data_IF_770646856303
#
_entry.id   IF_770646856303
#
_cell.length_a   1.000
_cell.length_b   1.000
_cell.length_c   1.000
_cell.angle_alpha   90.00
_cell.angle_beta   90.00
_cell.angle_gamma   90.00
#
_symmetry.space_group_name_H-M   'P 1'
#
loop_
_entity.id
_entity.type
_entity.pdbx_description
1 polymer ?
#
# COMPACT_ATOMS: atom_id res chain seq x y z
N UNK A 1 30.07 -10.06 38.02
CA UNK A 1 29.24 -11.33 37.23
C UNK A 1 27.86 -10.92 36.34
N UNK A 2 27.40 -10.65 36.96
CA UNK A 2 25.61 -10.07 36.50
C UNK A 2 25.83 -9.06 35.39
N UNK A 3 26.53 -8.05 35.55
CA UNK A 3 26.58 -6.64 34.30
C UNK A 3 26.43 -7.32 33.19
N UNK A 4 27.61 -8.45 32.65
CA UNK A 4 27.73 -8.87 31.64
C UNK A 4 27.07 -9.63 30.88
N UNK A 5 26.16 -10.11 31.99
CA UNK A 5 24.48 -11.07 31.54
C UNK A 5 23.65 -10.57 31.00
N UNK A 6 23.77 -8.91 31.68
CA UNK A 6 22.30 -7.78 31.69
C UNK A 6 22.69 -7.45 30.46
N UNK A 7 23.84 -6.83 29.77
CA UNK A 7 24.39 -6.11 28.82
C UNK A 7 24.20 -6.80 27.45
N UNK A 8 24.44 -8.68 27.91
CA UNK A 8 23.46 -9.78 27.06
C UNK A 8 22.89 -9.72 26.34
N UNK A 9 21.77 -9.90 27.92
CA UNK A 9 20.02 -9.98 27.45
C UNK A 9 19.82 -8.59 26.31
N UNK A 10 19.90 -7.47 27.00
CA UNK A 10 20.02 -6.24 26.23
C UNK A 10 20.33 -6.15 25.11
N UNK A 11 21.80 -6.71 24.57
CA UNK A 11 22.05 -6.92 23.30
C UNK A 11 20.76 -7.89 22.84
N UNK A 12 20.60 -8.57 23.03
CA UNK A 12 19.85 -9.91 22.51
C UNK A 12 17.84 -9.32 21.91
N UNK A 13 17.33 -8.62 22.86
CA UNK A 13 16.31 -7.71 23.06
C UNK A 13 16.29 -6.51 21.88
N UNK A 14 17.72 -6.06 21.74
CA UNK A 14 17.56 -5.05 20.41
C UNK A 14 17.87 -5.47 19.25
N UNK A 15 18.43 -6.81 19.24
CA UNK A 15 18.38 -7.60 18.09
C UNK A 15 17.30 -8.03 17.51
N UNK A 16 15.91 -8.35 18.37
CA UNK A 16 15.03 -8.71 18.27
C UNK A 16 13.70 -7.49 17.86
N UNK A 17 14.11 -6.53 17.64
CA UNK A 17 12.69 -5.40 17.39
C UNK A 17 13.33 -4.99 15.63
N UNK A 18 14.34 -5.98 15.35
CA UNK A 18 14.36 -5.52 13.84
C UNK A 18 12.90 -6.01 12.93
N UNK A 19 12.12 -5.49 13.38
CA UNK A 19 11.02 -6.05 12.49
C UNK A 19 11.22 -5.54 10.77
N UNK A 20 11.16 -6.57 10.02
CA UNK A 20 12.07 -6.71 8.38
C UNK A 20 10.56 -5.63 7.92
N UNK A 21 10.68 -4.67 6.96
CA UNK A 21 9.94 -4.12 6.06
C UNK A 21 10.22 -5.00 5.22
N UNK A 22 8.55 -5.55 4.98
CA UNK A 22 7.93 -6.12 3.81
C UNK A 22 7.96 -5.29 2.33
N UNK A 23 9.40 -5.73 1.34
CA UNK A 23 8.98 -4.56 0.10
C UNK A 23 8.54 -6.06 -0.54
N UNK A 24 7.37 -5.75 -1.76
CA UNK A 24 7.04 -6.59 -2.79
C UNK A 24 7.03 -6.10 -4.12
N UNK A 25 7.61 -6.61 -4.86
CA UNK A 25 7.71 -5.88 -6.53
C UNK A 25 6.65 -6.50 -7.53
N UNK A 26 5.94 -5.96 -7.83
CA UNK A 26 4.67 -6.39 -8.62
C UNK A 26 4.85 -5.78 -10.16
N UNK A 27 4.80 -6.27 -11.23
CA UNK A 27 5.14 -6.11 -13.02
C UNK A 27 3.65 -5.87 -13.15
N UNK A 28 3.07 -4.22 -13.19
CA UNK A 28 1.77 -4.54 -13.74
C UNK A 28 2.16 -4.61 -15.04
N UNK A 29 0.99 -5.20 -15.89
CA UNK A 29 0.81 -6.14 -17.29
C UNK A 29 -0.41 -5.05 -17.86
N UNK A 30 -0.10 -5.33 -18.83
CA UNK A 30 -1.44 -4.57 -20.16
C UNK A 30 -1.46 -5.44 -21.33
N UNK A 31 -2.67 -6.49 -21.15
CA UNK A 31 -2.67 -7.33 -22.34
C UNK A 31 -1.11 -8.57 -22.34
N UNK A 32 -0.68 -9.02 -21.25
CA UNK A 32 0.39 -9.68 -21.43
C UNK A 32 1.73 -9.08 -21.26
N UNK A 33 1.50 -8.15 -22.10
CA UNK A 33 2.93 -6.87 -21.85
C UNK A 33 3.52 -6.45 -20.54
N UNK A 34 4.41 -6.22 -20.20
CA UNK A 34 4.72 -5.84 -18.48
C UNK A 34 4.73 -3.99 -18.59
N UNK A 35 4.73 -2.98 -18.52
CA UNK A 35 4.41 -1.54 -18.82
C UNK A 35 4.86 -0.92 -17.52
N UNK A 36 5.10 -1.35 -16.51
CA UNK A 36 5.73 -0.63 -15.39
C UNK A 36 5.86 -1.89 -14.07
N UNK A 37 6.70 -1.39 -13.08
CA UNK A 37 7.07 -1.97 -11.73
C UNK A 37 5.97 -0.55 -10.53
N UNK A 38 5.45 -1.94 -9.43
CA UNK A 38 4.74 -1.48 -8.50
C UNK A 38 5.10 -1.87 -7.45
N UNK A 39 6.02 -1.36 -6.39
CA UNK A 39 6.63 -1.62 -5.61
C UNK A 39 5.70 -1.10 -4.08
N UNK A 40 5.13 -2.27 -3.19
CA UNK A 40 5.07 -2.14 -2.20
C UNK A 40 5.68 -2.49 -1.13
N UNK A 41 5.68 -1.38 0.02
CA UNK A 41 6.70 -1.56 1.50
C UNK A 41 5.41 -1.31 2.43
N UNK A 42 5.64 -2.29 3.31
CA UNK A 42 4.88 -2.59 4.48
C UNK A 42 5.78 -2.49 5.75
N UNK A 43 5.57 -2.00 6.56
CA UNK A 43 6.46 -1.33 8.09
C UNK A 43 5.26 -1.27 8.98
N UNK A 44 4.02 -2.10 8.94
CA UNK A 44 3.50 -2.14 10.01
C UNK A 44 2.61 -0.85 10.04
N UNK A 45 2.70 0.46 10.38
CA UNK A 45 2.08 1.36 10.70
C UNK A 45 1.91 1.79 9.18
N UNK A 46 2.85 1.73 8.76
CA UNK A 46 2.74 2.90 7.27
C UNK A 46 2.76 1.67 5.74
N UNK A 47 1.87 1.68 5.16
CA UNK A 47 2.04 1.27 3.47
C UNK A 47 2.47 2.35 2.51
N UNK A 48 3.27 2.10 1.72
CA UNK A 48 4.03 2.88 0.85
C UNK A 48 3.79 2.31 -0.89
N UNK A 49 3.14 2.48 -1.60
CA UNK A 49 3.18 2.23 -2.72
C UNK A 49 3.45 2.78 -3.97
N UNK A 50 4.49 2.63 -4.68
CA UNK A 50 4.95 3.45 -5.75
C UNK A 50 5.11 2.71 -6.97
N UNK A 51 4.81 3.27 -8.03
CA UNK A 51 4.61 2.65 -9.27
C UNK A 51 4.73 3.98 -10.64
N UNK A 52 5.56 3.35 -11.77
CA UNK A 52 5.68 4.13 -12.59
C UNK A 52 6.12 3.42 -14.00
N UNK A 53 5.12 3.85 -15.14
CA UNK A 53 5.58 3.07 -16.49
C UNK A 53 7.05 3.06 -16.77
N UNK A 54 7.03 2.23 -17.47
CA UNK A 54 8.38 2.28 -17.94
C UNK A 54 9.25 3.36 -19.10
N UNK A 55 10.09 3.61 -18.75
CA UNK A 55 10.95 4.97 -19.69
C UNK A 55 10.89 4.45 -20.97
N UNK A 56 11.08 3.42 -21.28
CA UNK A 56 11.00 2.83 -22.82
C UNK A 56 9.18 2.87 -23.53
N UNK A 57 8.46 3.12 -22.40
CA UNK A 57 7.45 3.43 -22.42
C UNK A 57 6.61 4.28 -22.93
N UNK A 58 7.35 5.61 -21.87
CA UNK A 58 6.72 6.48 -21.57
C UNK A 58 6.07 7.78 -22.91
N UNK A 59 7.17 7.70 -24.17
CA UNK A 59 6.83 8.66 -25.06
C UNK A 59 5.31 8.15 -25.43
N UNK A 60 4.80 6.62 -25.19
CA UNK A 60 3.16 6.45 -25.53
C UNK A 60 2.51 7.01 -24.21
N UNK A 61 2.68 6.87 -22.73
CA UNK A 61 2.22 6.85 -21.66
C UNK A 61 3.34 7.45 -20.96
N UNK A 62 3.21 8.51 -20.10
CA UNK A 62 3.84 8.09 -18.85
C UNK A 62 2.92 8.61 -17.21
N UNK A 63 2.72 7.58 -16.92
CA UNK A 63 2.48 7.42 -15.50
C UNK A 63 3.30 7.29 -14.25
N UNK A 64 3.38 7.86 -13.17
CA UNK A 64 3.64 7.55 -11.64
C UNK A 64 2.79 7.69 -10.88
N UNK A 65 3.10 7.01 -9.90
CA UNK A 65 1.76 7.39 -8.74
C UNK A 65 2.43 6.92 -8.15
N UNK A 66 2.25 7.61 -6.28
CA UNK A 66 2.89 7.55 -4.60
C UNK A 66 1.89 7.46 -4.33
N UNK A 67 1.25 6.67 -3.62
CA UNK A 67 0.37 6.16 -2.45
C UNK A 67 0.74 5.92 -1.21
N UNK A 68 0.27 6.81 -0.06
CA UNK A 68 0.71 6.33 1.24
C UNK A 68 -1.04 6.03 1.71
N UNK A 69 -0.94 5.30 3.14
CA UNK A 69 -1.51 4.64 4.12
C UNK A 69 -1.02 4.87 5.73
N UNK A 70 -1.56 5.96 6.49
CA UNK A 70 -0.96 5.78 7.97
C UNK A 70 -1.70 5.72 9.07
N UNK A 71 -2.18 4.89 8.84
CA UNK A 71 -3.54 4.66 9.96
C UNK A 71 -4.79 4.72 9.08
N UNK A 72 -5.97 5.87 9.43
CA UNK A 72 -6.83 6.11 8.54
C UNK A 72 -6.53 7.38 7.44
N UNK A 73 -5.64 7.82 7.57
CA UNK A 73 -5.34 8.86 6.60
C UNK A 73 -4.47 8.08 5.06
N UNK A 74 -5.06 8.74 4.05
CA UNK A 74 -4.44 7.95 2.47
C UNK A 74 -3.88 9.10 2.07
N UNK A 75 -2.89 9.23 1.05
CA UNK A 75 -2.43 10.40 0.38
C UNK A 75 -2.42 9.39 -0.94
N UNK A 76 -2.50 10.23 -2.14
CA UNK A 76 -1.97 9.85 -3.28
C UNK A 76 -1.50 10.85 -4.44
N UNK A 77 -0.31 10.81 -4.74
CA UNK A 77 0.06 11.71 -5.34
C UNK A 77 0.37 10.71 -7.03
N UNK A 78 -0.16 11.28 -8.08
CA UNK A 78 0.17 10.63 -9.27
C UNK A 78 0.92 11.96 -10.40
N UNK A 79 1.17 11.53 -11.44
CA UNK A 79 2.39 12.62 -12.63
C UNK A 79 1.43 11.71 -13.58
N UNK A 80 0.36 12.33 -14.47
CA UNK A 80 -0.02 11.84 -15.43
C UNK A 80 0.70 13.07 -16.84
N UNK A 81 1.53 12.32 -17.49
CA UNK A 81 1.72 13.30 -19.10
C UNK A 81 2.55 14.16 -18.57
N UNK A 82 3.49 14.62 -17.15
CA UNK A 82 3.76 15.66 -16.27
C UNK A 82 2.79 16.58 -15.69
N UNK A 83 1.61 16.34 -15.50
CA UNK A 83 0.32 17.08 -14.74
C UNK A 83 0.36 16.21 -13.14
N UNK A 84 0.68 16.84 -12.04
CA UNK A 84 0.68 16.69 -10.72
C UNK A 84 -0.47 16.73 -10.30
N UNK A 85 -1.12 15.53 -9.94
CA UNK A 85 -2.38 15.51 -8.93
C UNK A 85 -2.16 14.98 -7.89
N UNK A 86 -3.09 15.78 -6.41
CA UNK A 86 -2.29 15.31 -5.08
C UNK A 86 -4.22 15.04 -4.51
N UNK A 87 -3.84 13.98 -3.75
CA UNK A 87 -5.17 13.13 -3.15
C UNK A 87 -5.13 13.15 -1.81
N UNK A 88 -5.97 13.65 -1.19
CA UNK A 88 -6.56 13.12 0.11
C UNK A 88 -7.59 12.35 0.63
N UNK A 89 -7.46 12.17 1.88
CA UNK A 89 -8.72 11.04 1.78
C UNK A 89 -10.09 11.25 1.30
N UNK A 90 -10.58 12.39 1.75
CA UNK A 90 -11.81 12.68 0.99
C UNK A 90 -12.17 12.30 -0.79
N UNK A 91 -11.07 13.15 -1.40
CA UNK A 91 -11.11 12.99 -2.88
C UNK A 91 -10.44 11.50 -3.46
N UNK A 92 -9.34 11.03 -2.95
CA UNK A 92 -9.56 9.02 -2.98
C UNK A 92 -10.79 8.51 -2.81
N UNK A 93 -11.43 9.05 -1.68
CA UNK A 93 -12.96 8.05 -1.39
C UNK A 93 -13.79 8.52 -2.43
N UNK A 94 -13.93 9.95 -2.84
CA UNK A 94 -14.54 9.91 -3.93
C UNK A 94 -14.19 9.68 -5.42
N UNK A 95 -13.07 9.52 -6.01
CA UNK A 95 -12.68 9.76 -7.37
C UNK A 95 -11.99 7.76 -7.29
N UNK A 96 -11.49 7.27 -6.13
CA UNK A 96 -10.63 6.21 -6.47
C UNK A 96 -11.08 5.23 -5.41
N UNK A 97 -12.51 4.99 -5.37
CA UNK A 97 -12.67 4.15 -3.80
C UNK A 97 -11.93 3.07 -3.46
N UNK A 98 -11.59 2.31 -4.62
CA UNK A 98 -11.08 0.81 -4.78
C UNK A 98 -10.01 0.78 -3.73
N UNK A 99 -9.15 1.87 -3.92
CA UNK A 99 -7.48 1.95 -3.44
C UNK A 99 -7.81 1.89 -1.75
N UNK A 100 -8.35 2.81 -1.29
CA UNK A 100 -8.78 2.36 0.23
C UNK A 100 -9.38 0.89 0.80
N UNK A 101 -10.11 0.41 -0.22
CA UNK A 101 -10.35 -1.17 0.03
C UNK A 101 -9.53 -2.13 -0.01
N UNK A 102 -8.78 -1.46 -1.41
CA UNK A 102 -7.85 -2.93 -1.12
C UNK A 102 -6.51 -2.70 0.03
N UNK A 103 -6.40 -2.01 0.69
CA UNK A 103 -5.86 -1.27 1.49
C UNK A 103 -6.10 -1.89 2.82
N UNK A 104 -7.49 -1.73 3.05
CA UNK A 104 -8.32 -2.35 4.18
C UNK A 104 -8.01 -4.05 3.83
N UNK A 105 -8.05 -4.66 2.63
CA UNK A 105 -8.02 -5.80 2.40
C UNK A 105 -6.78 -6.48 2.87
N UNK A 106 -5.79 -5.63 2.39
CA UNK A 106 -4.32 -6.25 2.63
C UNK A 106 -3.15 -6.00 4.25
N UNK A 107 -4.16 -5.26 5.08
CA UNK A 107 -3.80 -4.92 6.02
C UNK A 107 -4.63 -5.62 6.86
N UNK A 108 -5.98 -6.10 6.98
CA UNK A 108 -7.04 -6.54 7.78
C UNK A 108 -7.39 -7.71 7.26
N UNK A 109 -7.11 -8.56 5.92
CA UNK A 109 -7.75 -9.95 5.21
C UNK A 109 -9.33 -9.66 5.31
N UNK A 110 -10.07 -8.31 5.41
CA UNK A 110 -11.16 -7.88 5.10
C UNK A 110 -11.45 -6.42 4.97
N UNK A 111 -13.02 -6.22 4.52
CA UNK A 111 -12.81 -4.51 4.06
C UNK A 111 -13.95 -4.00 5.54
N UNK A 112 -13.01 -3.11 5.93
CA UNK A 112 -14.00 -1.96 7.09
C UNK A 112 -15.24 -1.89 6.65
N UNK A 113 -16.22 -1.52 7.51
CA UNK A 113 -17.65 -0.83 7.27
C UNK A 113 -16.47 0.93 7.48
N UNK A 114 -17.19 1.48 6.62
CA UNK A 114 -16.75 2.90 6.54
C UNK A 114 -17.68 4.35 6.59
N UNK A 115 -17.92 5.14 6.72
CA UNK A 115 -18.88 6.18 6.52
C UNK A 115 -18.66 6.54 5.21
N UNK A 116 -17.47 6.61 4.26
CA UNK A 116 -17.66 6.74 2.91
C UNK A 116 -17.88 5.99 2.08
N UNK A 117 -18.10 4.68 2.53
CA UNK A 117 -19.06 3.45 2.05
C UNK A 117 -19.69 2.74 2.57
N UNK A 118 -21.43 2.90 2.31
CA UNK A 118 -22.01 2.12 2.86
C UNK A 118 -22.50 0.68 1.45
N UNK A 119 -21.61 0.24 1.59
CA UNK A 119 -22.11 -1.28 0.69
C UNK A 119 -22.70 -2.30 1.85
N UNK A 120 -23.84 -2.47 1.64
CA UNK A 120 -23.75 -3.75 2.40
C UNK A 120 -23.26 -4.62 1.33
N UNK A 121 -22.54 -5.60 2.52
CA UNK A 121 -22.08 -6.93 2.05
C UNK A 121 -23.57 -8.23 1.84
N UNK A 122 -24.21 -8.38 0.81
CA UNK A 122 -25.15 -9.46 0.79
C UNK A 122 -24.38 -10.75 1.04
N UNK A 123 -24.56 -11.13 2.28
CA UNK A 123 -24.55 -12.80 2.65
C UNK A 123 -24.98 -13.27 1.37
N UNK A 124 -24.16 -14.29 0.66
CA UNK A 124 -24.86 -15.17 -0.07
C UNK A 124 -24.56 -16.39 1.13
N UNK A 125 -25.50 -16.36 1.65
CA UNK A 125 -25.61 -18.04 2.50
C UNK A 125 -25.78 -19.01 1.20
N UNK A 126 -23.91 -19.74 0.81
CA UNK A 126 -23.84 -20.79 0.04
C UNK A 126 -24.87 -21.84 0.96
N UNK A 127 -26.10 -22.22 0.39
CA UNK A 127 -26.66 -23.41 1.39
C UNK A 127 -25.98 -24.59 0.08
N UNK A 128 -25.13 -24.98 0.85
CA UNK A 128 -24.17 -26.75 0.94
C UNK A 128 -25.04 -27.84 1.40
#
# INVERSE_FOLDING_TARGET
MYTKFLFFILSLTVLFNFTLAKEILYKSKVYGISVGDVVIRDNGNKIIVEGSTYKGLSWLYNYSFKFKAEGDNYYLYENENGKEKVYTNEKIYQKKAWLPILVDFIRYGKIRENVYYPFKLEEKENNI
#
